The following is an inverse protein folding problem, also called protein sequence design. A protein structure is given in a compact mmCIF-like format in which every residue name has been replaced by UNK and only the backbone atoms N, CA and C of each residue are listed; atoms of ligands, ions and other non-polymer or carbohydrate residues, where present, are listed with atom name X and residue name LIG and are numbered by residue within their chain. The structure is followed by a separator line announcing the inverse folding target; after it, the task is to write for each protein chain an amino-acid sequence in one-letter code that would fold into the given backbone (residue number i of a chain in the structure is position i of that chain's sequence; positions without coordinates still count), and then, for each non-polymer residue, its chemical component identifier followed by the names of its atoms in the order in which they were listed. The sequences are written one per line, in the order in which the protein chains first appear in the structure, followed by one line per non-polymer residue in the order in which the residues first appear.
data_IF_003679725443
#
_entry.id   IF_003679725443
#
_cell.length_a   1.000
_cell.length_b   1.000
_cell.length_c   1.000
_cell.angle_alpha   90.00
_cell.angle_beta   90.00
_cell.angle_gamma   90.00
#
_symmetry.space_group_name_H-M   'P 1'
#
loop_
_entity.id
_entity.type
_entity.pdbx_description
1 polymer ?
#
# COMPACT_ATOMS: atom_id res chain seq x y z
N UNK A 1 3.75 1.14 -19.40
CA UNK A 1 4.23 1.30 -18.46
C UNK A 1 4.25 -0.30 -17.49
N UNK A 2 5.00 -0.79 -16.84
CA UNK A 2 5.42 -2.19 -16.43
C UNK A 2 5.82 -2.01 -15.28
N UNK A 3 5.43 -2.96 -14.32
CA UNK A 3 5.77 -3.43 -13.26
C UNK A 3 6.06 -4.69 -12.97
N UNK A 4 7.45 -5.23 -13.23
CA UNK A 4 7.54 -7.11 -13.29
C UNK A 4 7.07 -7.62 -11.88
N UNK A 5 7.51 -6.56 -11.00
CA UNK A 5 6.95 -7.46 -9.33
C UNK A 5 6.07 -6.83 -8.55
N UNK A 6 5.14 -6.94 -9.68
CA UNK A 6 3.30 -6.59 -9.39
C UNK A 6 2.52 -6.62 -10.62
N UNK A 7 2.87 -8.10 -11.50
CA UNK A 7 2.20 -8.14 -12.84
C UNK A 7 0.64 -8.32 -12.25
N UNK A 8 -0.17 -8.42 -13.30
CA UNK A 8 -1.72 -8.13 -13.48
C UNK A 8 -2.07 -9.78 -13.51
N UNK A 9 -2.41 -10.29 -13.01
CA UNK A 9 -2.46 -12.01 -13.47
C UNK A 9 -3.69 -11.98 -14.48
N UNK A 10 -3.70 -13.40 -15.53
CA UNK A 10 -3.95 -13.55 -16.77
C UNK A 10 -6.14 -13.40 -16.28
N UNK A 11 -6.56 -12.69 -17.52
CA UNK A 11 -7.89 -12.60 -17.76
C UNK A 11 -8.16 -11.56 -16.10
N UNK A 12 -7.88 -11.01 -15.73
CA UNK A 12 -7.83 -9.96 -14.52
C UNK A 12 -8.70 -9.03 -15.22
N UNK A 13 -10.16 -8.62 -14.13
CA UNK A 13 -11.08 -7.98 -15.03
C UNK A 13 -11.08 -6.87 -13.88
N UNK A 14 -9.47 -6.61 -13.43
CA UNK A 14 -9.10 -4.86 -12.82
C UNK A 14 -7.69 -4.53 -13.20
N UNK A 15 -7.78 -3.64 -12.98
CA UNK A 15 -6.03 -3.21 -13.49
C UNK A 15 -5.73 -3.18 -12.13
N UNK A 16 -4.38 -3.31 -11.90
CA UNK A 16 -3.19 -2.97 -10.90
C UNK A 16 -3.22 -1.39 -10.25
N UNK A 17 -2.69 -1.21 -11.46
CA UNK A 17 -2.46 0.48 -11.44
C UNK A 17 -3.01 0.87 -12.75
N UNK A 18 -3.51 2.67 -12.46
CA UNK A 18 -3.62 3.44 -13.93
C UNK A 18 -3.36 4.37 -13.44
N UNK A 19 -2.43 5.27 -14.81
CA UNK A 19 -1.97 6.72 -14.50
C UNK A 19 -3.63 7.42 -15.50
N UNK A 20 -4.20 8.30 -14.35
CA UNK A 20 -5.06 9.19 -15.01
C UNK A 20 -4.94 10.47 -15.32
N UNK A 21 -4.38 11.83 -15.80
CA UNK A 21 -4.07 12.27 -15.66
C UNK A 21 -2.79 12.50 -14.48
N UNK A 22 -2.90 13.20 -14.08
CA UNK A 22 -1.42 13.05 -12.48
C UNK A 22 -1.95 12.01 -11.18
N UNK A 23 -3.05 11.08 -11.30
CA UNK A 23 -3.66 10.91 -10.53
C UNK A 23 -3.15 9.22 -10.85
N UNK A 24 -2.19 8.52 -10.29
CA UNK A 24 -2.11 7.22 -9.58
C UNK A 24 -3.35 6.46 -8.72
N UNK A 25 -3.97 5.85 -9.83
CA UNK A 25 -5.07 4.91 -9.09
C UNK A 25 -4.68 3.53 -9.18
N UNK A 26 -4.56 3.24 -7.87
CA UNK A 26 -4.23 1.67 -7.86
C UNK A 26 -5.63 0.40 -7.33
N UNK A 27 -5.58 -0.82 -7.60
CA UNK A 27 -6.26 -1.97 -7.15
C UNK A 27 -5.32 -1.69 -5.40
N UNK A 28 -6.80 -2.58 -4.61
CA UNK A 28 -5.73 -3.19 -3.09
C UNK A 28 -4.95 -3.94 -3.19
N UNK A 29 -3.74 -3.93 -2.72
CA UNK A 29 -2.41 -4.56 -2.79
C UNK A 29 -3.39 -5.50 -1.42
N UNK A 30 -2.62 -6.76 -1.44
CA UNK A 30 -2.40 -7.72 0.03
C UNK A 30 -0.83 -8.35 -0.69
N UNK A 31 -0.35 -9.14 0.50
CA UNK A 31 0.75 -9.60 0.19
C UNK A 31 0.67 -11.21 -0.44
N UNK A 32 -0.44 -11.73 -1.11
CA UNK A 32 -0.39 -12.47 -2.12
C UNK A 32 -0.20 -12.18 -3.29
N UNK A 33 1.34 -13.27 -3.96
CA UNK A 33 1.29 -14.93 -3.91
C UNK A 33 2.33 -14.88 -2.22
N UNK A 34 2.83 -14.11 -1.59
CA UNK A 34 4.17 -14.31 -1.21
C UNK A 34 3.58 -15.28 0.52
N UNK A 35 2.13 -15.03 0.30
CA UNK A 35 1.93 -15.83 2.15
C UNK A 35 1.66 -17.27 1.36
N UNK A 36 1.21 -17.60 0.04
CA UNK A 36 1.38 -19.21 -0.03
C UNK A 36 2.62 -19.79 -0.19
N UNK A 37 4.00 -18.96 -0.04
CA UNK A 37 5.08 -19.72 -0.05
C UNK A 37 5.61 -20.03 1.44
N UNK A 38 5.28 -18.70 2.27
CA UNK A 38 5.93 -18.98 3.57
C UNK A 38 4.30 -18.24 4.52
N UNK A 39 4.87 -18.63 5.70
CA UNK A 39 3.67 -17.75 7.23
C UNK A 39 4.31 -16.53 6.74
N UNK A 40 3.27 -15.50 6.77
CA UNK A 40 4.11 -14.15 7.20
C UNK A 40 2.97 -13.56 8.37
N UNK A 41 3.58 -12.78 9.59
CA UNK A 41 2.60 -12.23 10.51
C UNK A 41 2.09 -10.77 9.84
N UNK A 42 1.06 -9.79 10.35
CA UNK A 42 0.76 -8.86 9.52
C UNK A 42 1.78 -7.73 9.13
N UNK A 43 2.70 -7.87 10.10
CA UNK A 43 4.24 -6.51 9.82
C UNK A 43 4.74 -6.64 8.59
N UNK A 44 5.13 -8.28 8.75
CA UNK A 44 5.87 -8.51 7.13
C UNK A 44 4.70 -8.93 5.89
N UNK A 45 3.55 -8.99 6.73
CA UNK A 45 2.59 -8.53 4.93
C UNK A 45 2.35 -7.07 4.80
N UNK A 46 2.39 -6.29 5.84
CA UNK A 46 2.45 -5.24 5.21
C UNK A 46 3.41 -4.44 4.70
N UNK A 47 5.03 -4.71 5.31
CA UNK A 47 6.12 -4.48 4.38
C UNK A 47 5.87 -5.05 2.91
N UNK A 48 5.13 -6.12 2.59
CA UNK A 48 5.36 -6.52 1.62
C UNK A 48 4.50 -5.86 0.60
N UNK A 49 3.57 -5.82 1.16
CA UNK A 49 2.08 -4.74 0.50
C UNK A 49 2.73 -3.52 0.03
N UNK A 50 3.54 -2.51 1.19
CA UNK A 50 3.90 -0.95 0.71
C UNK A 50 4.75 -1.10 0.04
N UNK A 51 5.75 -2.31 -0.16
CA UNK A 51 6.66 -2.69 -1.22
C UNK A 51 6.43 -2.69 -2.58
N UNK A 52 5.11 -3.67 -3.01
CA UNK A 52 4.39 -3.49 -4.01
C UNK A 52 3.60 -2.22 -4.09
N UNK A 53 3.09 -1.03 -3.46
CA UNK A 53 2.70 -0.07 -3.77
C UNK A 53 3.59 0.76 -4.28
N UNK A 54 4.77 1.18 -3.80
CA UNK A 54 6.31 1.94 -3.64
C UNK A 54 6.18 1.43 -5.31
N UNK A 55 6.65 0.62 -5.96
CA UNK A 55 6.96 -0.73 -7.13
C UNK A 55 6.17 0.00 -8.00
N UNK A 56 4.64 -0.36 -7.82
CA UNK A 56 3.64 0.16 -8.74
C UNK A 56 3.87 2.23 -9.06
N UNK A 57 4.30 2.66 -7.90
CA UNK A 57 4.15 4.23 -7.86
C UNK A 57 5.30 4.96 -8.56
N UNK A 58 6.38 3.80 -8.98
CA UNK A 58 7.51 4.12 -8.96
C UNK A 58 7.53 3.50 -10.85
N UNK A 59 6.71 3.11 -11.00
CA UNK A 59 6.61 2.52 -12.63
C UNK A 59 5.55 3.41 -13.60
N UNK A 60 4.60 3.98 -12.55
CA UNK A 60 4.03 5.46 -12.90
C UNK A 60 4.82 6.37 -13.23
N UNK A 61 6.15 6.56 -12.56
CA UNK A 61 6.17 8.11 -12.77
C UNK A 61 6.97 8.71 -11.74
N UNK A 62 6.52 7.70 -10.52
CA UNK A 62 6.05 8.89 -9.20
C UNK A 62 7.22 8.01 -8.09
N UNK A 63 7.06 8.98 -7.21
CA UNK A 63 8.68 8.07 -5.71
C UNK A 63 7.53 7.72 -4.50
N UNK A 64 8.04 6.52 -3.54
CA UNK A 64 7.30 6.60 -2.87
C UNK A 64 7.03 7.93 -1.61
N UNK A 65 7.24 8.93 -1.62
CA UNK A 65 6.69 10.25 -1.27
C UNK A 65 5.55 11.03 -2.39
N UNK A 66 5.36 9.95 -3.00
CA UNK A 66 4.23 10.66 -3.91
C UNK A 66 2.70 9.81 -3.54
N UNK A 67 2.51 9.08 -2.55
CA UNK A 67 1.70 8.60 -2.09
C UNK A 67 1.23 9.26 -1.04
N UNK A 68 -0.31 9.71 -1.13
CA UNK A 68 -0.81 10.87 -0.48
C UNK A 68 -1.60 10.27 0.88
N UNK A 69 -2.09 8.96 0.57
CA UNK A 69 -3.13 8.67 1.51
C UNK A 69 -3.29 6.79 1.51
N UNK A 70 -3.57 5.91 2.54
CA UNK A 70 -3.70 4.70 2.94
C UNK A 70 -4.77 4.41 3.46
N UNK A 71 -5.85 3.83 2.73
CA UNK A 71 -6.96 2.69 3.37
C UNK A 71 -6.71 1.16 3.65
N UNK A 72 -6.42 1.01 4.95
CA UNK A 72 -5.68 -0.15 5.26
C UNK A 72 -7.26 -0.97 6.10
N UNK A 73 -7.29 -2.30 5.87
CA UNK A 73 -8.16 -3.17 5.99
C UNK A 73 -7.35 -4.21 6.48
N UNK A 74 -7.24 -4.56 7.82
CA UNK A 74 -7.31 -5.62 8.68
C UNK A 74 -8.26 -6.63 9.31
N UNK A 75 -7.84 -7.49 9.17
CA UNK A 75 -8.98 -9.08 9.39
C UNK A 75 -8.86 -8.82 11.30
N UNK A 76 -7.72 -8.32 11.71
CA UNK A 76 -8.03 -8.49 13.29
C UNK A 76 -7.28 -6.89 13.79
N UNK A 77 -8.24 -5.96 14.28
CA UNK A 77 -7.54 -4.89 14.91
C UNK A 77 -6.37 -4.63 15.85
N UNK A 78 -6.61 -5.74 16.47
CA UNK A 78 -5.76 -5.84 17.23
C UNK A 78 -4.36 -5.80 16.76
N UNK A 79 -3.62 -5.97 15.29
CA UNK A 79 -2.81 -6.16 15.15
C UNK A 79 -2.79 -4.57 14.36
N UNK A 80 -3.29 -3.38 14.99
CA UNK A 80 -3.14 -2.34 14.02
C UNK A 80 -1.38 -1.46 14.59
N UNK A 81 -0.52 -1.85 15.76
CA UNK A 81 0.42 -1.57 16.02
C UNK A 81 1.45 -2.38 14.93
N UNK A 82 1.29 -3.33 14.39
CA UNK A 82 1.77 -4.39 13.55
C UNK A 82 1.82 -3.38 12.54
N UNK A 83 1.03 -2.54 11.83
CA UNK A 83 0.80 -2.18 10.56
C UNK A 83 1.67 -0.42 10.82
N UNK A 84 1.42 0.00 11.96
CA UNK A 84 2.35 1.33 12.39
C UNK A 84 3.78 1.09 12.12
N UNK A 85 4.19 0.04 12.89
CA UNK A 85 5.30 -0.28 12.89
C UNK A 85 5.89 -0.42 11.63
N UNK A 86 5.50 -1.19 10.70
CA UNK A 86 5.23 -1.20 9.42
C UNK A 86 5.68 -0.16 8.69
N UNK A 87 4.40 0.88 8.54
CA UNK A 87 4.83 2.14 7.66
C UNK A 87 5.74 3.15 8.41
N UNK A 88 6.39 2.87 9.67
CA UNK A 88 7.45 3.52 10.35
C UNK A 88 8.55 3.02 9.73
N UNK A 89 8.96 1.90 9.36
CA UNK A 89 9.84 1.08 8.92
C UNK A 89 10.25 1.16 7.43
N UNK A 90 9.50 1.71 6.93
CA UNK A 90 8.85 1.88 5.29
C UNK A 90 9.19 3.43 5.04
N UNK A 91 8.40 4.42 5.66
CA UNK A 91 8.24 5.42 5.38
C UNK A 91 9.32 6.43 6.09
N UNK A 92 10.05 5.95 7.12
CA UNK A 92 11.57 6.58 8.11
C UNK A 92 10.58 7.00 9.52
N UNK A 93 11.02 7.70 10.39
CA UNK A 93 10.57 7.78 11.21
C UNK A 93 9.97 9.46 11.22
N UNK A 94 10.60 9.88 10.62
CA UNK A 94 10.57 11.62 10.34
C UNK A 94 9.09 11.85 10.17
N UNK A 95 8.72 11.06 8.84
CA UNK A 95 7.27 11.50 8.31
C UNK A 95 7.85 12.47 7.29
N UNK A 96 6.88 13.18 6.55
CA UNK A 96 5.75 13.26 6.78
C UNK A 96 4.97 12.12 6.45
N UNK A 97 4.32 10.93 7.51
CA UNK A 97 3.54 9.83 6.69
C UNK A 97 2.36 10.19 5.92
N UNK A 98 1.78 9.72 4.99
CA UNK A 98 0.08 9.87 3.75
C UNK A 98 -0.97 9.55 4.87
N UNK A 99 -1.44 10.41 4.42
CA UNK A 99 -2.87 9.87 5.49
C UNK A 99 -3.35 8.65 5.48
N UNK A 100 -3.87 8.40 6.37
CA UNK A 100 -4.38 6.82 6.86
C UNK A 100 -5.77 6.86 7.48
N UNK A 101 -6.61 5.87 7.19
CA UNK A 101 -7.87 5.58 7.59
C UNK A 101 -7.42 3.77 7.82
N UNK A 102 -7.90 2.98 8.92
CA UNK A 102 -7.56 1.98 9.15
C UNK A 102 -8.96 0.79 9.92
N UNK A 103 -9.38 0.37 9.38
CA UNK A 103 -10.45 -0.55 9.78
C UNK A 103 -10.35 -1.89 9.72
N UNK A 104 -10.74 -2.12 10.56
CA UNK A 104 -11.21 -4.08 10.55
C UNK A 104 -12.24 -4.82 10.04
N UNK A 105 -11.69 -5.71 8.91
CA UNK A 105 -13.11 -6.24 8.15
C UNK A 105 -13.15 -7.82 8.28
N UNK A 106 -14.23 -8.21 7.82
CA UNK A 106 -14.62 -9.88 8.48
C UNK A 106 -13.63 -10.60 7.56
N UNK A 107 -12.96 -10.50 6.31
CA UNK A 107 -12.27 -11.32 5.39
C UNK A 107 -11.73 -10.93 4.57
N UNK A 108 -10.51 -11.13 3.71
CA UNK A 108 -9.89 -10.87 2.38
C UNK A 108 -10.22 -11.83 1.61
N UNK A 109 -9.58 -12.07 1.04
CA UNK A 109 -9.82 -12.95 -0.34
C UNK A 109 -9.55 -13.94 -0.07
N UNK A 110 -7.67 -14.30 0.64
CA UNK A 110 -7.50 -15.59 0.91
C UNK A 110 -7.39 -15.47 2.67
N UNK A 111 -7.56 -16.78 3.16
CA UNK A 111 -7.88 -17.03 4.59
C UNK A 111 -6.45 -16.16 4.97
N UNK A 112 -4.92 -16.66 4.69
CA UNK A 112 -4.25 -16.39 4.82
C UNK A 112 -3.62 -14.62 4.89
N UNK A 113 -4.40 -13.91 4.45
CA UNK A 113 -3.96 -12.71 4.37
C UNK A 113 -4.82 -12.19 5.46
N UNK A 114 -4.14 -10.89 6.16
CA UNK A 114 -4.19 -10.45 7.37
C UNK A 114 -4.21 -8.67 7.32
N UNK A 115 -3.42 -8.14 5.90
CA UNK A 115 -4.17 -6.75 5.78
C UNK A 115 -3.91 -6.46 4.33
N UNK A 116 -5.10 -5.51 4.27
CA UNK A 116 -5.12 -4.98 2.38
C UNK A 116 -4.97 -3.41 2.42
N UNK A 117 -4.04 -2.99 1.36
CA UNK A 117 -4.16 -1.33 1.49
C UNK A 117 -4.32 -1.25 0.07
N UNK A 118 -5.37 0.06 0.37
CA UNK A 118 -5.58 0.68 -0.89
C UNK A 118 -5.20 1.94 -0.76
N UNK A 119 -3.78 2.34 -1.80
CA UNK A 119 -2.65 3.30 -2.07
C UNK A 119 -3.06 4.48 -2.75
N UNK A 120 -3.00 5.69 -2.85
CA UNK A 120 -3.36 6.92 -3.54
C UNK A 120 -2.49 7.71 -3.62
N UNK A 121 -1.98 7.91 -5.14
CA UNK A 121 -0.70 8.55 -5.24
C UNK A 121 -1.14 9.56 -6.32
N UNK A 122 0.27 10.86 -6.66
CA UNK A 122 0.03 11.75 -7.73
C UNK A 122 1.48 12.13 -8.08
N UNK A 123 1.44 12.04 -9.57
CA UNK A 123 2.52 12.37 -9.96
C UNK A 123 2.60 14.27 -9.69
N UNK A 124 4.16 14.54 -9.36
CA UNK A 124 4.10 15.53 -9.21
C UNK A 124 4.61 15.82 -7.57
N UNK A 125 3.88 15.00 -6.90
CA UNK A 125 3.64 15.61 -5.47
C UNK A 125 5.03 14.86 -4.38
N UNK A 126 5.34 15.03 -3.49
CA UNK A 126 6.70 15.10 -2.74
C UNK A 126 5.88 15.56 -1.45
N UNK A 127 5.59 14.44 -0.42
CA UNK A 127 5.62 14.46 0.98
C UNK A 127 5.94 15.46 1.74
N UNK A 128 7.39 15.59 1.60
CA UNK A 128 8.17 16.03 2.76
C UNK A 128 8.14 17.83 2.09
N UNK A 129 7.14 18.20 1.28
CA UNK A 129 7.09 19.60 0.55
C UNK A 129 6.24 20.24 1.67
N UNK A 130 4.78 18.58 1.72
CA UNK A 130 3.20 19.15 1.95
C UNK A 130 2.94 20.09 3.60
N UNK A 131 2.57 20.68 3.17
CA UNK A 131 2.07 21.65 4.49
C UNK A 131 1.53 20.65 5.26
N UNK A 132 1.56 20.52 6.81
CA UNK A 132 1.13 19.93 7.92
C UNK A 132 0.12 20.43 8.55
N UNK A 133 -1.40 20.61 8.11
CA UNK A 133 -2.49 21.32 9.09
C UNK A 133 -2.20 20.79 10.50
N UNK A 134 -2.54 21.57 11.22
CA UNK A 134 -2.31 21.22 12.99
C UNK A 134 -3.07 22.20 13.97
N UNK A 135 -3.58 21.31 14.71
CA UNK A 135 -4.18 22.33 15.40
C UNK A 135 -3.49 23.20 16.30
#
# INVERSE_FOLDING_TARGET
MKCASVPEPDAATWSNCLVIGEDIVMSGMTAHPATRQQTLDTYRQTLVVLRKIADLVSAAGGTPDSITKLVIYLTDIAHKDEVGRARRDFFGEQGPYPCSTLVEVSALVFPELTVEIDAYARLGVDLRQAVRVTV
#
